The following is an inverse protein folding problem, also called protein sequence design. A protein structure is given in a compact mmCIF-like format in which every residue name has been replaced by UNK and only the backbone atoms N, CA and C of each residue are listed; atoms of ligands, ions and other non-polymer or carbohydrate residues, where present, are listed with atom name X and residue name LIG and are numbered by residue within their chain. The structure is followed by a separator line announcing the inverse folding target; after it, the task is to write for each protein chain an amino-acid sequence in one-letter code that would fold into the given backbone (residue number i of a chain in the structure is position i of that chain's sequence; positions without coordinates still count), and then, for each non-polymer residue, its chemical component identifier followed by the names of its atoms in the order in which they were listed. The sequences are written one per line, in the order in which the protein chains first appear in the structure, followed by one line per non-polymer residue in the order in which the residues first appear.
data_IF_656706015410
#
_entry.id   IF_656706015410
#
_cell.length_a   1.000
_cell.length_b   1.000
_cell.length_c   1.000
_cell.angle_alpha   90.00
_cell.angle_beta   90.00
_cell.angle_gamma   90.00
#
_symmetry.space_group_name_H-M   'P 1'
#
loop_
_entity.id
_entity.type
_entity.pdbx_description
1 polymer ?
#
# COMPACT_ATOMS: atom_id res chain seq x y z
N UNK A 1 7.74 -20.87 -4.10
CA UNK A 1 6.87 -20.90 -4.81
C UNK A 1 5.69 -19.97 -5.18
N UNK A 2 5.73 -19.55 -6.75
CA UNK A 2 4.39 -18.50 -6.78
C UNK A 2 3.06 -18.69 -6.88
N UNK A 3 2.24 -18.54 -5.85
CA UNK A 3 0.63 -19.23 -6.15
C UNK A 3 -0.41 -18.67 -7.20
N UNK A 4 0.30 -19.08 -8.50
CA UNK A 4 -0.27 -18.88 -9.75
C UNK A 4 -1.63 -19.50 -9.63
N UNK A 5 -2.57 -19.29 -10.29
CA UNK A 5 -3.80 -20.21 -10.24
C UNK A 5 -4.72 -19.28 -11.45
N UNK A 6 -5.05 -20.72 -12.32
CA UNK A 6 -6.10 -20.48 -13.30
C UNK A 6 -7.77 -19.61 -12.49
N UNK A 7 -8.34 -18.55 -12.79
CA UNK A 7 -9.79 -18.09 -12.63
C UNK A 7 -10.78 -19.23 -12.56
N UNK A 8 -10.37 -20.10 -13.14
CA UNK A 8 -11.70 -21.59 -13.50
C UNK A 8 -11.51 -22.47 -12.36
N UNK A 9 -10.53 -22.20 -11.16
CA UNK A 9 -10.31 -23.24 -9.90
C UNK A 9 -10.59 -22.34 -8.83
N UNK A 10 -11.30 -20.96 -9.18
CA UNK A 10 -11.95 -20.23 -7.79
C UNK A 10 -13.05 -20.91 -7.52
N UNK A 11 -13.98 -21.96 -8.58
CA UNK A 11 -15.28 -22.61 -8.29
C UNK A 11 -14.49 -23.34 -6.94
N UNK A 12 -13.58 -23.88 -6.45
CA UNK A 12 -13.04 -24.24 -5.25
C UNK A 12 -12.23 -23.24 -4.29
N UNK A 13 -12.85 -21.88 -4.03
CA UNK A 13 -12.17 -20.88 -3.66
C UNK A 13 -11.80 -21.34 -2.40
N UNK A 14 -11.96 -22.07 -1.06
CA UNK A 14 -11.68 -22.02 -0.01
C UNK A 14 -10.45 -22.62 -0.21
N UNK A 15 -9.87 -23.58 -0.92
CA UNK A 15 -8.67 -23.97 -0.80
C UNK A 15 -8.08 -22.92 -1.27
N UNK A 16 -7.84 -21.81 -2.31
CA UNK A 16 -7.14 -20.86 -2.83
C UNK A 16 -6.88 -20.09 -1.70
N UNK A 17 -8.21 -19.49 -0.66
CA UNK A 17 -8.04 -18.72 0.09
C UNK A 17 -7.25 -18.89 1.20
N UNK A 18 -6.99 -20.34 1.82
CA UNK A 18 -6.13 -20.92 2.39
C UNK A 18 -4.82 -20.74 2.10
N UNK A 19 -4.69 -20.30 0.96
CA UNK A 19 -2.83 -19.85 0.67
C UNK A 19 -3.01 -18.38 0.50
N UNK A 20 -3.72 -17.60 0.83
CA UNK A 20 -3.50 -16.40 1.06
C UNK A 20 -2.88 -15.97 2.73
N UNK A 21 -2.22 -15.62 2.63
CA UNK A 21 -1.33 -15.32 4.02
C UNK A 21 -0.77 -13.61 3.88
N UNK A 22 -0.21 -13.14 5.33
CA UNK A 22 0.47 -12.28 5.46
C UNK A 22 1.28 -12.13 4.22
N UNK A 23 1.98 -11.27 3.67
CA UNK A 23 3.08 -11.17 2.58
C UNK A 23 3.11 -12.05 1.31
N UNK A 24 2.03 -13.16 1.19
CA UNK A 24 1.70 -13.97 0.78
C UNK A 24 0.51 -14.06 -0.06
N UNK A 25 0.65 -13.10 -1.59
CA UNK A 25 -0.37 -13.38 -2.33
C UNK A 25 -0.62 -14.40 -3.46
N UNK A 26 -1.95 -14.29 -4.04
CA UNK A 26 -2.25 -15.13 -4.82
C UNK A 26 -2.99 -14.82 -6.56
N UNK A 27 -1.75 -15.24 -7.38
CA UNK A 27 -2.08 -14.42 -8.86
C UNK A 27 -3.11 -15.45 -9.30
N UNK A 28 -4.09 -14.96 -9.74
CA UNK A 28 -5.05 -15.33 -10.46
C UNK A 28 -4.65 -14.94 -12.34
N UNK A 29 -4.97 -16.36 -13.00
CA UNK A 29 -4.82 -15.94 -14.57
C UNK A 29 -5.64 -16.07 -15.25
N UNK A 30 -6.22 -15.66 -15.93
CA UNK A 30 -7.11 -15.68 -17.07
C UNK A 30 -6.58 -16.01 -18.76
N UNK A 31 -7.05 -16.74 -19.13
CA UNK A 31 -6.55 -17.59 -20.33
C UNK A 31 -4.52 -17.33 -20.13
N UNK A 32 -3.75 -18.19 -19.65
CA UNK A 32 -2.29 -17.86 -19.04
C UNK A 32 -1.78 -16.72 -18.72
N UNK A 33 -2.88 -15.90 -18.32
CA UNK A 33 -2.23 -14.38 -17.82
C UNK A 33 -2.43 -14.13 -16.62
N UNK A 34 -1.70 -13.16 -16.16
CA UNK A 34 -2.27 -12.68 -14.89
C UNK A 34 -2.92 -11.76 -14.90
N UNK A 35 -4.04 -11.14 -14.14
CA UNK A 35 -4.88 -10.52 -14.13
C UNK A 35 -5.70 -10.24 -13.00
N UNK A 36 -5.75 -10.99 -11.78
CA UNK A 36 -5.88 -10.31 -10.69
C UNK A 36 -4.69 -10.53 -9.64
N UNK A 37 -4.94 -10.15 -8.15
CA UNK A 37 -3.71 -10.74 -7.02
C UNK A 37 -5.32 -10.92 -6.12
N UNK A 38 -5.03 -11.29 -5.74
CA UNK A 38 -5.83 -12.24 -3.80
C UNK A 38 -4.60 -12.11 -2.64
N UNK A 39 -4.99 -10.96 -2.05
CA UNK A 39 -4.05 -11.06 -0.93
C UNK A 39 -4.68 -10.66 0.73
N UNK A 40 -4.25 -10.90 1.57
CA UNK A 40 -4.86 -10.70 3.02
C UNK A 40 -5.11 -9.22 3.07
N UNK A 41 -6.16 -9.14 3.69
CA UNK A 41 -6.62 -8.08 3.90
C UNK A 41 -5.91 -6.99 4.77
N UNK A 42 -4.77 -7.08 5.40
CA UNK A 42 -4.23 -6.51 6.89
C UNK A 42 -3.28 -6.12 5.87
N UNK A 43 -2.60 -7.40 4.61
CA UNK A 43 -1.48 -6.93 3.65
C UNK A 43 -1.86 -5.81 2.84
N UNK A 44 -3.11 -6.26 2.21
CA UNK A 44 -3.71 -4.70 1.28
C UNK A 44 -3.70 -3.87 1.98
N UNK A 45 -4.22 -3.47 3.13
CA UNK A 45 -4.20 -2.36 3.86
C UNK A 45 -2.87 -1.45 4.04
N UNK A 46 -2.02 -2.51 4.79
CA UNK A 46 -0.51 -1.77 4.80
C UNK A 46 0.14 -1.43 3.51
N UNK A 47 -0.18 -1.88 2.21
CA UNK A 47 0.44 -1.46 1.09
C UNK A 47 -0.53 -0.08 1.00
N UNK A 48 -1.62 -0.10 1.28
CA UNK A 48 -2.59 1.36 0.67
C UNK A 48 -1.63 2.55 1.86
N UNK A 49 -1.71 1.96 3.18
CA UNK A 49 -1.32 3.10 3.73
C UNK A 49 0.27 3.58 3.42
N UNK A 50 1.33 2.33 3.27
CA UNK A 50 2.39 2.53 2.74
C UNK A 50 2.29 3.82 1.68
N UNK A 51 1.76 3.43 0.74
CA UNK A 51 1.45 4.74 -0.82
C UNK A 51 1.11 6.15 -0.44
N UNK A 52 0.16 5.62 0.72
CA UNK A 52 -0.30 7.19 1.24
C UNK A 52 1.20 7.76 2.03
N UNK A 53 1.97 7.04 2.64
CA UNK A 53 3.42 7.51 3.46
C UNK A 53 3.77 8.11 2.60
N UNK A 54 4.27 7.04 1.65
CA UNK A 54 5.34 7.99 0.23
C UNK A 54 4.97 9.18 0.07
N UNK A 55 3.03 9.39 -0.68
CA UNK A 55 2.60 10.75 -1.10
C UNK A 55 3.15 11.60 -0.02
N UNK A 56 2.41 11.27 0.78
CA UNK A 56 3.08 12.66 1.93
C UNK A 56 4.67 13.25 1.80
N UNK A 57 5.44 11.82 2.33
CA UNK A 57 7.05 12.14 2.08
C UNK A 57 7.59 12.92 0.97
N UNK A 58 6.71 12.67 -0.21
CA UNK A 58 7.39 13.09 -1.12
C UNK A 58 6.93 14.38 -1.44
N UNK A 59 5.64 15.33 -0.90
CA UNK A 59 5.33 16.66 -0.73
C UNK A 59 5.99 16.71 0.42
N UNK A 60 6.74 16.61 1.69
CA UNK A 60 7.17 17.01 2.13
C UNK A 60 8.54 17.61 2.23
N UNK A 61 9.32 16.39 1.18
CA UNK A 61 10.31 16.84 0.60
C UNK A 61 10.80 17.79 -0.36
N UNK A 62 9.30 18.08 -1.44
CA UNK A 62 9.43 19.44 -2.32
C UNK A 62 9.00 20.56 -1.82
N UNK A 63 8.52 20.63 -0.53
CA UNK A 63 8.21 21.90 0.55
C UNK A 63 9.53 22.05 0.68
N UNK A 64 10.16 20.83 1.53
CA UNK A 64 11.75 21.29 1.96
C UNK A 64 12.22 21.81 1.01
N UNK A 65 12.36 21.61 -0.58
CA UNK A 65 13.14 21.91 -1.47
C UNK A 65 12.96 23.14 -1.96
N UNK A 66 11.30 24.17 -2.11
CA UNK A 66 11.10 24.83 -2.25
C UNK A 66 11.21 26.27 -0.88
N UNK A 67 10.35 25.48 0.41
CA UNK A 67 10.04 26.53 1.20
C UNK A 67 11.61 26.88 1.90
N UNK A 68 12.03 25.74 2.26
CA UNK A 68 13.05 25.62 2.85
C UNK A 68 12.61 24.56 4.71
N UNK A 69 13.24 24.51 5.44
CA UNK A 69 12.99 23.87 6.71
C UNK A 69 12.84 25.30 7.94
N UNK A 70 11.56 24.95 8.58
CA UNK A 70 11.44 25.32 9.92
C UNK A 70 12.21 24.95 11.09
N UNK A 71 13.13 26.15 11.91
CA UNK A 71 13.27 25.53 13.11
C UNK A 71 12.14 25.44 14.23
N UNK A 72 12.25 24.57 15.39
CA UNK A 72 11.45 24.34 15.97
C UNK A 72 10.83 26.02 16.90
N UNK A 73 11.34 27.14 17.06
CA UNK A 73 11.13 27.87 17.48
C UNK A 73 10.29 28.66 16.25
N UNK A 74 10.53 29.07 15.30
CA UNK A 74 9.77 29.38 13.95
C UNK A 74 8.51 28.49 13.69
N UNK A 75 8.44 27.30 13.77
CA UNK A 75 7.49 26.15 14.04
C UNK A 75 6.34 26.54 15.59
N UNK A 76 7.00 26.92 16.43
CA UNK A 76 6.06 27.17 17.69
C UNK A 76 5.12 28.23 17.09
N UNK A 77 6.06 29.40 16.94
CA UNK A 77 5.44 30.89 16.78
C UNK A 77 4.08 30.44 15.58
N UNK A 78 4.03 29.61 14.96
CA UNK A 78 3.67 29.98 13.57
C UNK A 78 2.11 29.31 14.22
N UNK A 79 2.36 27.83 14.86
CA UNK A 79 1.06 27.42 15.92
C UNK A 79 0.38 27.80 16.89
N UNK A 80 1.40 28.90 17.65
CA UNK A 80 0.65 29.34 18.95
C UNK A 80 -0.30 30.88 17.56
N UNK A 81 -0.19 31.56 16.33
CA UNK A 81 -0.60 32.10 15.33
C UNK A 81 -2.06 31.83 15.17
N UNK A 82 -2.35 30.33 15.45
CA UNK A 82 -3.73 29.59 14.67
C UNK A 82 -4.47 29.04 15.28
N UNK A 83 -4.33 29.53 16.92
CA UNK A 83 -5.34 29.17 18.14
C UNK A 83 -5.84 30.37 18.69
#
# INVERSE_FOLDING_TARGET
MENIIPVSDMRSYNQVLANVKAGQEVILTKNGRARYVVSDFEEYQKMKATLTLFEELHKGKQALKEEGHLTLDQLKARMNEKL
#
